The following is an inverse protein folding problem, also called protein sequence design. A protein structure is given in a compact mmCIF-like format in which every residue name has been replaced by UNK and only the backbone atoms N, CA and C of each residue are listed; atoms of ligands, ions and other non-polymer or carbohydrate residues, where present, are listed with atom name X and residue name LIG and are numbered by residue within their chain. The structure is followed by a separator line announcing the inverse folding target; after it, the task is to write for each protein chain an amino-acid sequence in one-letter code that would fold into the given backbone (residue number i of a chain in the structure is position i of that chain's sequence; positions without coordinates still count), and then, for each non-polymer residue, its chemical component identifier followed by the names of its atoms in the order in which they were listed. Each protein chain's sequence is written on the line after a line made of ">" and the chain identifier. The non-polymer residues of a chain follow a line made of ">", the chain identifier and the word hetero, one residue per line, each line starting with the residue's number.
data_IF_403072677760
#
_entry.id   IF_403072677760
#
_cell.length_a   1.000
_cell.length_b   1.000
_cell.length_c   1.000
_cell.angle_alpha   90.00
_cell.angle_beta   90.00
_cell.angle_gamma   90.00
#
_symmetry.space_group_name_H-M   'P 1'
#
loop_
_entity.id
_entity.type
_entity.pdbx_description
1 polymer ?
#
# COMPACT_ATOMS: atom_id res chain seq x y z
N UNK A 1 15.52 0.70 83.00
CA UNK A 1 15.77 2.20 82.90
C UNK A 1 14.46 2.10 81.91
N UNK A 2 13.47 2.29 81.85
CA UNK A 2 11.82 2.52 81.17
C UNK A 2 12.17 3.96 80.52
N UNK A 3 12.14 4.46 78.99
CA UNK A 3 11.37 5.39 78.63
C UNK A 3 10.34 5.46 77.74
N UNK A 4 9.36 5.88 78.42
CA UNK A 4 7.69 5.71 77.71
C UNK A 4 7.88 7.18 76.62
N UNK A 5 7.57 6.25 75.89
CA UNK A 5 7.22 7.53 74.00
C UNK A 5 5.51 7.67 74.56
N UNK A 6 5.64 9.46 74.98
CA UNK A 6 4.39 9.99 74.07
C UNK A 6 3.74 10.07 72.98
N UNK A 7 2.66 9.39 72.88
CA UNK A 7 2.27 9.77 71.84
C UNK A 7 0.71 10.55 71.61
N UNK A 8 0.89 11.45 71.26
CA UNK A 8 -0.30 12.39 71.21
C UNK A 8 -1.79 11.75 70.01
N UNK A 9 -2.39 11.88 70.69
CA UNK A 9 -3.88 11.93 69.34
C UNK A 9 -4.14 12.98 68.34
N UNK A 10 -4.14 12.03 66.81
CA UNK A 10 -4.32 12.91 66.12
C UNK A 10 -6.09 13.16 66.04
N UNK A 11 -5.81 14.67 65.97
CA UNK A 11 -7.87 15.07 65.91
C UNK A 11 -8.22 14.81 64.61
N UNK A 12 -9.71 14.20 65.05
CA UNK A 12 -10.36 14.15 63.53
C UNK A 12 -10.43 15.23 62.37
N UNK A 13 -10.65 15.32 61.73
CA UNK A 13 -11.37 16.12 60.77
C UNK A 13 -12.70 16.16 60.60
N UNK A 14 -13.59 17.14 60.24
CA UNK A 14 -14.53 17.82 60.35
C UNK A 14 -15.42 17.45 58.78
N UNK A 15 -16.10 16.70 58.51
CA UNK A 15 -16.97 16.14 57.29
C UNK A 15 -16.96 17.48 56.25
N UNK A 16 -16.53 17.90 55.04
CA UNK A 16 -16.73 18.86 54.11
C UNK A 16 -18.50 18.82 54.25
N UNK A 17 -18.77 20.14 54.15
CA UNK A 17 -19.64 20.92 53.83
C UNK A 17 -20.13 20.06 52.20
N UNK A 18 -21.35 20.17 51.79
CA UNK A 18 -21.27 19.86 50.20
C UNK A 18 -21.34 20.79 49.35
N UNK A 19 -21.26 21.05 48.73
CA UNK A 19 -20.44 21.84 47.30
C UNK A 19 -21.91 22.51 46.86
N UNK A 20 -22.40 23.11 46.90
CA UNK A 20 -23.36 24.28 45.95
C UNK A 20 -23.81 23.69 44.84
N UNK A 21 -25.29 23.66 44.51
CA UNK A 21 -25.24 23.33 43.10
C UNK A 21 -24.69 24.21 41.74
N UNK A 22 -24.52 25.74 42.24
CA UNK A 22 -23.70 26.62 41.86
C UNK A 22 -22.42 26.26 41.63
N UNK A 23 -21.66 25.77 42.02
CA UNK A 23 -20.19 25.63 42.00
C UNK A 23 -20.17 24.19 41.47
N UNK A 24 -21.07 23.49 41.34
CA UNK A 24 -21.03 22.23 40.69
C UNK A 24 -21.21 22.43 39.04
N UNK A 25 -22.08 23.38 39.00
CA UNK A 25 -22.35 24.08 37.54
C UNK A 25 -21.44 24.78 37.00
N UNK A 26 -20.13 25.55 37.66
CA UNK A 26 -18.86 26.38 37.44
C UNK A 26 -18.20 25.23 37.12
N UNK A 27 -17.92 24.41 37.33
CA UNK A 27 -17.12 23.17 37.27
C UNK A 27 -17.48 22.44 35.97
N UNK A 28 -18.47 22.27 35.78
CA UNK A 28 -18.87 21.34 34.85
C UNK A 28 -19.23 22.37 33.32
N UNK A 29 -18.80 23.65 33.92
CA UNK A 29 -18.50 24.24 32.50
C UNK A 29 -17.51 24.93 31.91
N UNK A 30 -16.23 24.57 32.64
CA UNK A 30 -14.58 24.32 32.79
C UNK A 30 -13.98 23.65 32.21
N UNK A 31 -14.97 22.02 32.21
CA UNK A 31 -14.61 21.07 31.24
C UNK A 31 -15.10 20.51 30.03
N UNK A 32 -16.35 21.56 29.66
CA UNK A 32 -16.31 21.36 28.49
C UNK A 32 -16.01 22.74 27.75
N UNK A 33 -14.89 21.97 26.86
CA UNK A 33 -14.65 22.42 25.10
C UNK A 33 -12.86 22.49 25.42
N UNK A 34 -12.58 20.91 25.17
CA UNK A 34 -11.29 20.51 24.61
C UNK A 34 -11.54 19.17 24.13
N UNK A 35 -12.63 18.91 23.42
CA UNK A 35 -12.93 18.41 22.28
C UNK A 35 -11.83 19.42 21.49
N UNK A 36 -10.81 18.91 21.31
CA UNK A 36 -10.03 19.75 20.10
C UNK A 36 -10.51 18.42 19.54
N UNK A 37 -11.06 18.94 18.65
CA UNK A 37 -11.58 18.41 17.33
C UNK A 37 -9.86 18.43 16.86
N UNK A 38 -9.60 16.69 16.71
CA UNK A 38 -8.34 16.06 15.82
C UNK A 38 -8.69 16.66 14.98
N UNK A 39 -8.12 18.03 14.60
CA UNK A 39 -8.40 18.72 13.23
C UNK A 39 -7.86 18.23 12.41
N UNK A 40 -8.35 17.45 11.51
CA UNK A 40 -7.88 17.74 10.58
C UNK A 40 -6.62 18.60 10.48
N UNK A 41 -5.68 18.20 10.33
CA UNK A 41 -4.43 18.91 10.26
C UNK A 41 -4.10 19.01 8.58
N UNK A 42 -5.49 19.77 8.12
CA UNK A 42 -4.57 20.88 6.71
C UNK A 42 -3.95 21.25 7.22
N UNK A 43 -3.05 20.92 6.66
CA UNK A 43 -1.87 21.87 6.62
C UNK A 43 -2.24 23.07 5.50
N UNK A 44 -1.88 24.54 5.47
CA UNK A 44 -2.11 25.38 4.90
C UNK A 44 -2.87 25.06 3.68
N UNK A 45 -4.13 25.55 3.09
CA UNK A 45 -4.93 25.19 2.45
C UNK A 45 -4.12 25.34 1.31
N UNK A 46 -3.90 23.82 0.29
CA UNK A 46 -3.26 23.89 -1.10
C UNK A 46 -4.27 24.91 -1.66
N UNK A 47 -3.41 25.89 -2.64
CA UNK A 47 -3.97 26.79 -3.27
C UNK A 47 -5.00 26.22 -4.32
N UNK A 48 -6.08 26.81 -4.83
CA UNK A 48 -7.11 25.74 -5.24
C UNK A 48 -6.27 25.41 -6.60
N UNK A 49 -6.57 24.11 -7.35
CA UNK A 49 -6.48 23.63 -8.08
C UNK A 49 -7.01 23.83 -9.98
N UNK A 50 -6.69 24.99 -10.99
CA UNK A 50 -7.24 25.08 -11.93
C UNK A 50 -7.60 23.62 -12.27
N UNK A 51 -9.01 23.90 -13.10
CA UNK A 51 -9.18 22.72 -13.86
C UNK A 51 -9.55 22.66 -15.15
N UNK A 52 -8.92 22.17 -16.12
CA UNK A 52 -8.43 20.41 -15.94
C UNK A 52 -7.12 20.63 -14.99
N UNK A 53 -7.03 19.77 -14.23
CA UNK A 53 -5.85 19.41 -13.33
C UNK A 53 -4.75 19.18 -14.35
N UNK A 54 -3.80 20.15 -14.16
CA UNK A 54 -2.30 20.01 -15.44
C UNK A 54 -1.87 19.39 -14.98
N UNK A 55 -1.87 18.21 -13.92
CA UNK A 55 -1.03 17.34 -13.89
C UNK A 55 -1.18 15.59 -14.10
N UNK A 56 -2.71 15.45 -14.39
CA UNK A 56 -3.22 14.75 -15.50
C UNK A 56 -2.85 14.83 -17.10
N UNK A 57 -1.94 14.25 -17.22
CA UNK A 57 -1.29 14.66 -18.22
C UNK A 57 -1.55 13.58 -19.91
N UNK A 58 -2.23 13.94 -20.71
CA UNK A 58 -2.67 13.25 -21.88
C UNK A 58 -1.76 12.85 -22.97
N UNK A 59 -1.08 11.75 -23.09
CA UNK A 59 -0.22 11.58 -24.25
C UNK A 59 -0.54 10.82 -25.24
N UNK A 60 -1.51 10.36 -25.16
CA UNK A 60 -2.34 9.85 -26.60
C UNK A 60 -3.68 9.95 -26.27
N UNK A 61 -4.67 10.41 -27.18
CA UNK A 61 -5.66 10.27 -27.46
C UNK A 61 -6.57 9.55 -26.80
N UNK A 62 -6.03 8.07 -26.67
CA UNK A 62 -6.97 6.97 -26.02
C UNK A 62 -7.39 7.66 -24.67
N UNK A 63 -6.11 8.33 -23.66
CA UNK A 63 -6.27 8.08 -22.35
C UNK A 63 -7.12 9.19 -22.10
N UNK A 64 -7.66 10.27 -22.88
CA UNK A 64 -8.58 11.31 -23.19
C UNK A 64 -9.85 10.95 -22.34
N UNK A 65 -10.52 9.63 -22.49
CA UNK A 65 -11.56 9.41 -22.09
C UNK A 65 -11.83 8.85 -20.38
N UNK A 66 -10.64 8.47 -20.07
CA UNK A 66 -10.13 8.56 -18.81
C UNK A 66 -10.05 9.62 -17.54
N UNK A 67 -9.79 10.76 -18.12
CA UNK A 67 -9.72 12.04 -17.19
C UNK A 67 -10.69 12.57 -17.36
N UNK A 68 -10.97 12.88 -15.77
CA UNK A 68 -12.10 13.39 -15.29
C UNK A 68 -11.63 14.95 -15.31
N UNK A 69 -12.31 15.68 -16.10
CA UNK A 69 -12.21 17.00 -16.01
C UNK A 69 -12.43 17.85 -15.26
N UNK A 70 -13.40 17.93 -13.75
CA UNK A 70 -13.23 18.76 -12.81
C UNK A 70 -12.75 18.05 -11.29
N UNK A 71 -12.23 17.06 -11.52
CA UNK A 71 -11.35 16.36 -10.16
C UNK A 71 -9.69 16.69 -10.10
N UNK A 72 -9.72 17.67 -9.03
CA UNK A 72 -7.92 17.50 -8.94
C UNK A 72 -7.65 15.77 -8.20
N UNK A 73 -5.74 16.23 -8.42
CA UNK A 73 -5.40 15.15 -7.50
C UNK A 73 -5.44 16.14 -6.11
N UNK A 74 -5.71 14.86 -4.85
CA UNK A 74 -5.83 15.13 -3.52
C UNK A 74 -5.00 14.61 -3.30
N UNK A 75 -3.99 14.96 -2.12
CA UNK A 75 -3.42 14.59 -1.25
C UNK A 75 -3.87 14.38 0.04
N UNK A 76 -4.40 12.64 0.27
CA UNK A 76 -5.53 12.58 1.44
C UNK A 76 -4.99 12.83 3.11
N UNK A 77 -3.45 12.11 2.79
CA UNK A 77 -2.90 12.14 4.18
C UNK A 77 -0.88 12.45 3.83
N UNK A 78 -0.06 12.85 4.85
CA UNK A 78 1.19 12.97 4.47
C UNK A 78 2.02 12.51 5.84
N UNK A 79 3.13 12.31 6.40
CA UNK A 79 3.48 11.61 7.58
C UNK A 79 4.16 10.61 7.93
N UNK A 80 3.97 9.75 6.65
CA UNK A 80 4.53 8.02 6.07
C UNK A 80 6.65 8.30 6.04
N UNK A 81 7.06 7.29 6.18
CA UNK A 81 8.48 7.46 5.87
C UNK A 81 8.64 7.06 4.42
N UNK A 82 7.63 5.88 4.07
CA UNK A 82 8.29 4.93 2.61
C UNK A 82 6.54 4.37 2.67
N UNK A 83 5.22 4.80 1.65
CA UNK A 83 3.76 4.78 1.98
C UNK A 83 4.21 3.55 0.58
N UNK A 84 3.38 2.25 0.73
CA UNK A 84 3.50 1.27 0.04
C UNK A 84 1.93 0.37 0.15
N UNK A 85 1.85 -0.49 -0.70
CA UNK A 85 1.20 -1.86 -1.05
C UNK A 85 -0.37 -0.68 -0.55
N UNK A 86 -0.81 -0.25 -1.08
CA UNK A 86 -2.19 0.40 -1.25
C UNK A 86 -3.31 -0.81 -1.27
N UNK A 87 -4.39 -1.24 -0.63
CA UNK A 87 -5.37 -2.55 -1.14
C UNK A 87 -6.25 -1.58 -0.52
N UNK A 88 -7.82 -2.26 -1.43
CA UNK A 88 -8.94 -1.94 -1.11
C UNK A 88 -9.64 -2.58 -0.42
N UNK A 89 -10.64 -2.20 0.83
CA UNK A 89 -11.10 -3.25 1.29
C UNK A 89 -12.87 -3.11 1.38
N UNK A 90 -12.96 -3.64 -0.01
CA UNK A 90 -14.46 -3.47 -0.71
C UNK A 90 -15.72 -4.04 0.34
N UNK A 91 -15.47 -4.76 1.42
CA UNK A 91 -16.04 -5.17 2.35
C UNK A 91 -16.28 -3.88 3.32
N UNK A 92 -15.26 -4.16 3.97
CA UNK A 92 -14.96 -2.81 5.35
C UNK A 92 -14.99 -1.16 4.18
N UNK A 93 -15.21 -1.11 3.18
CA UNK A 93 -15.22 -0.12 2.85
C UNK A 93 -14.09 1.44 3.38
N UNK A 94 -12.63 0.49 3.25
CA UNK A 94 -11.72 1.53 3.73
C UNK A 94 -10.44 0.59 2.99
N UNK A 95 -9.81 1.53 2.78
CA UNK A 95 -7.88 1.13 2.26
C UNK A 95 -7.25 0.97 3.45
N UNK A 96 -6.60 0.17 3.60
CA UNK A 96 -5.03 -0.23 4.10
C UNK A 96 -3.88 0.90 3.34
N UNK A 97 -2.62 0.72 3.95
CA UNK A 97 -1.65 0.84 3.28
C UNK A 97 -0.53 0.81 4.02
N UNK A 98 1.03 0.74 3.79
CA UNK A 98 1.82 0.17 4.88
C UNK A 98 2.51 1.64 4.58
N UNK A 99 3.28 1.89 5.96
CA UNK A 99 4.25 2.89 6.51
C UNK A 99 5.62 1.87 6.52
N UNK A 100 6.26 1.31 5.61
CA UNK A 100 7.35 0.07 6.04
C UNK A 100 8.34 0.36 7.12
N UNK A 101 8.85 1.87 7.14
CA UNK A 101 10.04 1.88 7.94
C UNK A 101 9.65 2.49 9.55
N UNK A 102 8.28 3.02 9.71
CA UNK A 102 7.77 3.03 10.90
C UNK A 102 6.87 1.76 11.21
N UNK A 103 6.89 1.00 10.51
CA UNK A 103 6.66 -0.38 11.12
C UNK A 103 5.28 -0.82 11.53
N UNK A 104 4.22 0.41 10.79
CA UNK A 104 3.06 0.57 10.87
C UNK A 104 2.14 0.25 9.58
N UNK A 105 1.08 -0.64 9.65
CA UNK A 105 -0.34 -0.55 8.41
C UNK A 105 -1.03 1.10 9.04
N UNK A 106 -1.61 1.97 8.32
CA UNK A 106 -2.58 2.61 8.22
C UNK A 106 -3.61 2.35 7.42
N UNK A 107 -4.81 3.12 7.83
CA UNK A 107 -5.90 2.39 8.12
C UNK A 107 -6.62 4.22 7.45
N UNK A 108 -7.71 4.17 6.28
CA UNK A 108 -8.09 5.14 5.70
C UNK A 108 -10.05 4.55 5.59
N UNK A 109 -10.68 5.43 6.20
CA UNK A 109 -12.27 4.88 6.15
C UNK A 109 -12.78 6.04 5.06
N UNK A 110 -13.71 5.30 4.58
CA UNK A 110 -14.33 5.78 2.91
C UNK A 110 -15.07 7.03 3.73
N UNK A 111 -16.01 6.65 4.64
CA UNK A 111 -16.88 7.50 5.22
C UNK A 111 -16.85 8.92 5.73
N UNK A 112 -15.83 9.06 6.07
CA UNK A 112 -15.27 10.02 6.88
C UNK A 112 -14.06 10.70 6.44
N UNK A 113 -13.00 9.53 6.06
CA UNK A 113 -11.85 9.85 5.68
C UNK A 113 -11.01 10.13 6.79
N UNK A 114 -11.41 9.32 8.02
CA UNK A 114 -10.39 9.41 9.34
C UNK A 114 -9.24 8.48 8.57
N UNK A 115 -8.19 8.88 9.17
CA UNK A 115 -6.73 7.80 8.94
C UNK A 115 -6.35 7.37 10.40
N UNK A 116 -6.14 6.12 10.63
CA UNK A 116 -5.37 5.99 11.90
C UNK A 116 -4.63 4.49 11.62
N UNK A 117 -3.78 4.28 12.81
CA UNK A 117 -3.13 3.14 12.65
C UNK A 117 -3.75 2.23 12.77
N UNK A 118 -4.00 0.91 11.76
CA UNK A 118 -4.51 0.01 12.20
C UNK A 118 -3.83 -1.15 12.20
N UNK A 119 -2.42 -1.46 12.15
CA UNK A 119 -1.96 -2.50 12.32
C UNK A 119 -0.15 -1.61 13.27
N UNK A 120 0.42 -1.90 14.40
CA UNK A 120 1.43 -1.52 15.01
C UNK A 120 1.92 -2.35 15.90
N UNK A 121 3.22 -3.49 16.14
CA UNK A 121 4.18 -3.64 14.65
C UNK A 121 3.25 -4.39 13.84
N UNK A 122 3.56 -3.46 12.43
CA UNK A 122 3.08 -4.44 10.95
C UNK A 122 4.06 -5.49 10.74
N UNK A 123 5.35 -5.48 11.38
CA UNK A 123 6.31 -6.73 10.94
C UNK A 123 6.81 -6.14 9.81
N UNK A 124 7.16 -4.53 9.07
CA UNK A 124 7.59 -4.10 8.03
C UNK A 124 6.51 -4.86 6.95
N UNK A 125 5.38 -4.89 7.16
CA UNK A 125 4.41 -4.65 5.78
C UNK A 125 5.05 -3.96 4.46
N UNK A 126 4.71 -4.77 3.40
CA UNK A 126 4.56 -3.76 2.44
C UNK A 126 3.42 -4.44 1.35
N UNK A 127 3.41 -5.28 0.41
CA UNK A 127 2.39 -5.22 -0.06
C UNK A 127 1.30 -5.88 0.25
N UNK A 128 -0.23 -5.33 0.18
CA UNK A 128 -1.34 -5.96 0.77
C UNK A 128 -2.12 -6.23 -0.62
N UNK A 129 -2.63 -7.45 -0.16
CA UNK A 129 -4.54 -7.03 -1.14
C UNK A 129 -5.87 -8.00 -0.37
N UNK A 130 -6.95 -7.90 -0.47
CA UNK A 130 -8.01 -8.88 -0.03
C UNK A 130 -8.13 -9.86 -0.95
N UNK A 131 -8.01 -11.00 -0.52
CA UNK A 131 -8.70 -12.15 -1.17
C UNK A 131 -10.33 -12.39 -1.28
N UNK A 132 -11.19 -13.78 -2.33
CA UNK A 132 -11.93 -13.45 -2.48
C UNK A 132 -13.15 -13.73 -1.20
N UNK A 133 -12.80 -13.70 0.19
CA UNK A 133 -13.41 -13.87 1.38
C UNK A 133 -13.00 -12.32 2.28
N UNK A 134 -12.46 -11.84 1.47
CA UNK A 134 -12.20 -10.18 1.77
C UNK A 134 -11.47 -10.04 3.07
N UNK A 135 -10.66 -11.26 3.47
CA UNK A 135 -9.44 -11.32 4.62
C UNK A 135 -8.62 -10.80 3.44
N UNK A 136 -7.75 -9.93 4.74
CA UNK A 136 -6.61 -9.27 3.55
C UNK A 136 -5.26 -10.19 3.76
N UNK A 137 -4.21 -10.52 2.95
CA UNK A 137 -3.54 -10.76 2.75
C UNK A 137 -1.87 -9.69 2.48
N UNK A 138 -0.97 -10.23 3.47
CA UNK A 138 0.09 -9.27 3.29
C UNK A 138 1.62 -10.02 3.26
N UNK A 139 2.06 -9.29 2.63
CA UNK A 139 3.94 -9.41 2.45
C UNK A 139 4.87 -8.78 3.91
N UNK A 140 5.18 -9.52 4.55
CA UNK A 140 5.65 -9.10 5.48
C UNK A 140 7.78 -9.05 5.53
N UNK A 141 8.35 -7.84 5.58
CA UNK A 141 9.66 -7.96 5.24
C UNK A 141 9.97 -8.08 6.50
N UNK A 142 9.85 -7.88 7.56
CA UNK A 142 10.70 -8.21 8.93
C UNK A 142 10.52 -9.73 9.42
N UNK A 143 9.71 -10.68 9.43
CA UNK A 143 9.59 -11.69 9.35
C UNK A 143 9.75 -12.60 8.45
N UNK A 144 9.65 -11.85 6.96
CA UNK A 144 10.05 -12.75 5.87
C UNK A 144 8.99 -13.62 5.36
N UNK A 145 7.56 -13.72 5.46
CA UNK A 145 6.73 -14.03 5.11
C UNK A 145 5.24 -13.58 4.64
N UNK A 146 4.38 -14.40 3.87
CA UNK A 146 2.95 -14.05 3.34
C UNK A 146 2.14 -14.42 4.46
N UNK A 147 1.34 -13.40 4.82
CA UNK A 147 0.22 -13.80 6.29
C UNK A 147 -1.19 -14.09 5.71
N UNK A 148 -2.15 -13.60 6.37
CA UNK A 148 -3.66 -13.85 5.92
C UNK A 148 -4.37 -13.23 7.22
N UNK A 149 -4.94 -12.30 6.93
CA UNK A 149 -5.65 -12.01 8.38
C UNK A 149 -7.02 -12.43 8.33
N UNK A 150 -7.69 -13.69 9.76
CA UNK A 150 -8.68 -14.01 8.91
C UNK A 150 -9.64 -12.94 10.44
N UNK A 151 -11.08 -13.39 9.81
CA UNK A 151 -12.37 -12.75 10.12
C UNK A 151 -12.31 -12.61 12.11
N UNK A 152 -11.83 -14.10 12.64
CA UNK A 152 -11.92 -14.10 13.97
C UNK A 152 -10.63 -13.21 14.72
N UNK A 153 -9.27 -12.87 13.72
CA UNK A 153 -8.48 -12.16 14.47
C UNK A 153 -7.12 -12.91 14.55
N UNK A 154 -7.64 -14.35 13.96
CA UNK A 154 -6.35 -15.09 13.65
C UNK A 154 -5.29 -14.37 12.51
N UNK A 155 -3.93 -14.36 13.17
CA UNK A 155 -3.31 -14.60 11.70
C UNK A 155 -2.47 -15.67 11.33
N UNK A 156 -2.95 -16.32 9.89
CA UNK A 156 -2.60 -17.67 9.32
C UNK A 156 -1.04 -17.07 8.78
N UNK A 157 -0.08 -18.10 8.55
CA UNK A 157 1.36 -18.18 8.12
C UNK A 157 0.84 -18.84 6.44
N UNK A 158 1.11 -18.23 5.87
CA UNK A 158 0.62 -18.89 4.59
C UNK A 158 2.23 -19.43 3.29
N UNK A 159 3.15 -18.72 3.66
CA UNK A 159 4.23 -18.82 3.85
C UNK A 159 5.41 -18.26 4.12
N UNK A 160 6.81 -19.00 4.50
CA UNK A 160 7.81 -18.30 5.32
C UNK A 160 9.14 -19.14 5.00
N UNK A 161 8.87 -20.14 4.05
CA UNK A 161 9.92 -20.59 3.45
C UNK A 161 9.74 -20.94 2.40
N UNK A 162 11.05 -21.19 1.18
CA UNK A 162 11.07 -22.37 0.75
C UNK A 162 12.33 -23.43 0.26
N UNK A 163 11.75 -24.39 0.04
CA UNK A 163 12.33 -26.43 0.79
C UNK A 163 13.52 -25.98 1.87
N UNK A 164 12.93 -25.08 3.09
CA UNK A 164 13.16 -24.91 4.42
C UNK A 164 14.39 -23.49 4.52
N UNK A 165 14.40 -22.75 3.01
CA UNK A 165 14.86 -21.46 3.16
C UNK A 165 14.24 -20.74 3.80
N UNK A 166 14.54 -19.35 4.63
CA UNK A 166 13.38 -18.36 4.44
C UNK A 166 13.37 -17.63 2.97
N UNK A 167 12.31 -17.18 2.86
CA UNK A 167 12.01 -16.32 2.05
C UNK A 167 12.80 -15.23 1.63
N UNK A 168 13.18 -14.32 0.57
CA UNK A 168 14.20 -13.25 0.81
C UNK A 168 13.37 -11.61 1.56
N UNK A 169 12.55 -11.62 0.77
CA UNK A 169 11.52 -10.43 1.89
C UNK A 169 10.40 -10.45 0.76
N UNK A 170 9.42 -10.66 1.17
CA UNK A 170 7.60 -10.47 -0.17
C UNK A 170 7.22 -9.40 0.26
N UNK A 171 7.21 -8.97 -1.33
CA UNK A 171 6.86 -7.65 -1.70
C UNK A 171 5.61 -7.07 -1.96
N UNK A 172 5.24 -7.14 -3.16
CA UNK A 172 3.88 -7.29 -3.73
C UNK A 172 2.67 -8.28 -3.89
N UNK A 173 1.40 -8.30 -4.19
CA UNK A 173 0.54 -9.33 -3.86
C UNK A 173 -0.34 -9.62 -4.68
N UNK A 174 -1.27 -10.40 -5.23
CA UNK A 174 -2.26 -10.20 -6.13
C UNK A 174 -2.84 -12.29 -5.90
N UNK A 175 -4.36 -11.57 -5.64
CA UNK A 175 -5.00 -13.32 -5.45
C UNK A 175 -5.74 -13.70 -7.08
N UNK A 176 -5.55 -14.61 -7.42
CA UNK A 176 -6.16 -15.06 -8.55
C UNK A 176 -8.19 -15.86 -8.11
N UNK A 177 -8.61 -15.93 -9.49
CA UNK A 177 -9.91 -15.92 -9.28
C UNK A 177 -10.21 -17.59 -8.56
N UNK A 178 -9.38 -18.72 -8.76
CA UNK A 178 -8.68 -19.92 -8.00
C UNK A 178 -8.57 -19.67 -6.65
N UNK A 179 -8.46 -18.49 -6.08
CA UNK A 179 -7.77 -18.72 -4.75
C UNK A 179 -6.36 -18.71 -4.51
N UNK A 180 -5.72 -19.10 -5.89
CA UNK A 180 -3.86 -18.74 -5.53
C UNK A 180 -3.67 -17.83 -5.63
N UNK A 181 -2.38 -17.72 -4.47
CA UNK A 181 -2.12 -16.34 -4.06
C UNK A 181 -0.63 -15.76 -4.83
N UNK A 182 -0.25 -14.70 -5.48
CA UNK A 182 0.67 -15.01 -6.17
C UNK A 182 1.29 -13.53 -5.41
N UNK A 183 2.76 -13.63 -5.05
CA UNK A 183 3.57 -12.57 -4.83
C UNK A 183 5.63 -12.75 -5.18
N UNK A 184 5.78 -11.51 -5.44
CA UNK A 184 7.01 -11.53 -5.57
C UNK A 184 7.94 -11.52 -4.12
N UNK A 185 9.27 -11.83 -4.62
CA UNK A 185 10.50 -11.99 -3.44
C UNK A 185 11.71 -10.89 -3.69
N UNK A 186 11.73 -10.05 -4.43
CA UNK A 186 12.88 -9.28 -4.52
C UNK A 186 13.89 -9.13 -3.61
N UNK A 187 13.69 -9.02 -2.25
CA UNK A 187 14.15 -9.13 -0.81
C UNK A 187 14.96 -7.71 -0.60
N UNK A 188 14.21 -6.88 -0.92
CA UNK A 188 14.37 -5.48 -0.43
C UNK A 188 14.05 -4.74 0.86
N UNK A 189 13.64 -5.30 1.68
CA UNK A 189 13.42 -5.93 2.86
C UNK A 189 14.44 -6.25 3.95
N UNK A 190 15.57 -7.09 2.94
CA UNK A 190 16.84 -7.41 3.66
C UNK A 190 18.28 -6.72 3.40
N UNK A 191 17.99 -5.92 2.86
CA UNK A 191 19.11 -4.57 2.24
C UNK A 191 20.01 -3.99 3.47
N UNK A 192 18.89 -3.35 5.07
CA UNK A 192 19.09 -3.06 5.69
C UNK A 192 18.17 -3.36 6.93
N UNK A 193 18.16 -2.40 7.89
CA UNK A 193 17.40 -2.24 9.24
C UNK A 193 16.28 -1.10 9.09
N UNK A 194 15.87 -0.44 7.77
CA UNK A 194 14.93 0.71 7.24
C UNK A 194 14.02 0.19 7.31
N UNK A 195 13.76 -0.99 5.81
CA UNK A 195 12.29 -1.65 5.16
C UNK A 195 11.90 -3.02 6.10
N UNK A 196 13.05 -3.47 7.05
CA UNK A 196 13.33 -5.04 7.60
C UNK A 196 14.30 -5.22 8.68
N UNK A 197 14.74 -6.09 8.31
CA UNK A 197 15.82 -6.72 8.95
C UNK A 197 17.28 -7.01 7.70
N UNK A 198 18.00 -6.71 7.77
CA UNK A 198 19.58 -6.64 7.74
C UNK A 198 19.81 -8.38 7.56
N UNK A 199 19.86 -8.83 6.24
CA UNK A 199 19.99 -10.10 6.17
C UNK A 199 20.68 -10.95 4.59
N UNK A 200 20.83 -12.01 4.58
CA UNK A 200 21.52 -12.24 3.13
C UNK A 200 19.92 -12.76 2.53
N UNK A 201 20.29 -12.62 1.04
CA UNK A 201 19.21 -13.61 0.43
C UNK A 201 19.92 -14.72 -0.14
N UNK A 202 18.78 -15.63 0.47
CA UNK A 202 19.50 -17.54 0.67
C UNK A 202 18.44 -17.92 -0.82
N UNK A 203 18.10 -17.24 -1.15
CA UNK A 203 16.77 -17.89 -2.41
C UNK A 203 16.96 -16.81 -3.49
N UNK A 204 16.93 -17.44 -4.89
CA UNK A 204 16.61 -16.58 -5.73
C UNK A 204 15.37 -15.91 -6.07
N UNK A 205 15.68 -14.60 -6.34
CA UNK A 205 14.54 -13.88 -6.08
C UNK A 205 13.40 -14.56 -7.40
N UNK A 206 12.24 -14.42 -6.94
CA UNK A 206 11.51 -15.28 -7.79
C UNK A 206 10.01 -14.32 -7.69
N UNK A 207 9.28 -14.84 -8.54
CA UNK A 207 8.23 -14.65 -8.41
C UNK A 207 7.25 -16.22 -8.00
N UNK A 208 6.58 -16.39 -6.69
CA UNK A 208 5.75 -17.38 -6.53
C UNK A 208 4.12 -17.55 -6.12
N UNK A 209 3.81 -18.43 -6.23
CA UNK A 209 2.15 -18.84 -6.50
C UNK A 209 2.17 -19.60 -4.85
N UNK A 210 1.60 -19.17 -4.31
CA UNK A 210 0.44 -20.39 -3.09
C UNK A 210 -0.33 -21.23 -3.52
N UNK A 211 -1.02 -22.34 -3.24
CA UNK A 211 -2.46 -23.17 -3.96
C UNK A 211 -3.22 -22.97 -2.31
N UNK A 212 -4.37 -22.61 -3.02
CA UNK A 212 -5.53 -22.40 -1.94
C UNK A 212 -5.83 -23.51 -1.14
N UNK A 213 -5.82 -24.91 -1.46
CA UNK A 213 -6.04 -25.89 -1.01
C UNK A 213 -5.15 -26.48 -0.26
N UNK A 214 -4.21 -26.41 0.00
CA UNK A 214 -3.15 -27.13 0.49
C UNK A 214 -1.62 -26.23 0.66
N UNK A 215 -1.78 -25.43 0.68
CA UNK A 215 -0.17 -24.16 1.18
C UNK A 215 0.73 -24.43 0.54
N UNK A 216 0.58 -25.23 -0.51
CA UNK A 216 1.85 -25.76 -1.34
C UNK A 216 2.28 -24.63 -2.46
N UNK A 217 3.80 -24.01 -2.13
CA UNK A 217 4.06 -23.22 -2.82
C UNK A 217 5.31 -23.68 -4.12
N UNK A 218 4.94 -22.46 -4.96
CA UNK A 218 5.82 -22.92 -6.22
C UNK A 218 6.25 -21.66 -6.70
N UNK A 219 7.56 -21.75 -7.72
CA UNK A 219 8.32 -20.54 -8.10
C UNK A 219 7.42 -20.65 -9.62
N UNK A 220 6.78 -19.47 -10.43
CA UNK A 220 6.24 -19.60 -11.48
C UNK A 220 6.74 -18.89 -12.29
N UNK A 221 7.89 -17.89 -11.91
CA UNK A 221 8.89 -17.36 -12.59
C UNK A 221 10.02 -17.04 -11.58
N UNK A 222 11.14 -17.08 -12.38
CA UNK A 222 12.75 -16.72 -11.65
C UNK A 222 13.62 -15.80 -12.58
N UNK A 223 12.83 -15.53 -13.64
CA UNK A 223 13.62 -15.20 -14.97
C UNK A 223 13.83 -13.66 -15.18
N UNK A 224 13.07 -13.27 -13.99
CA UNK A 224 13.61 -11.38 -13.67
C UNK A 224 14.71 -11.15 -12.86
N UNK A 225 15.25 -9.93 -12.65
CA UNK A 225 16.49 -9.42 -11.83
C UNK A 225 16.00 -9.14 -10.37
N UNK A 226 14.99 -7.97 -10.48
CA UNK A 226 13.87 -7.86 -8.99
C UNK A 226 12.34 -7.82 -9.51
N UNK A 227 11.63 -9.30 -9.31
CA UNK A 227 10.57 -9.18 -9.49
C UNK A 227 9.92 -8.03 -8.20
N UNK A 228 9.27 -6.88 -8.95
CA UNK A 228 8.44 -6.06 -7.80
C UNK A 228 6.60 -6.17 -7.91
N UNK A 229 5.95 -4.51 -8.47
CA UNK A 229 5.05 -4.83 -8.05
C UNK A 229 4.56 -5.85 -9.58
N UNK A 230 3.56 -6.97 -9.45
CA UNK A 230 2.42 -7.38 -10.13
C UNK A 230 1.09 -7.39 -10.16
N UNK A 231 0.09 -7.47 -11.61
CA UNK A 231 -0.80 -7.66 -11.88
C UNK A 231 -1.39 -8.22 -12.84
N UNK A 232 -2.56 -9.01 -12.69
CA UNK A 232 -3.38 -10.02 -14.13
C UNK A 232 -4.06 -8.84 -15.03
N UNK A 233 -3.60 -8.82 -15.43
CA UNK A 233 -4.86 -8.78 -16.69
C UNK A 233 -6.39 -8.90 -16.49
N UNK A 234 -7.66 -8.39 -16.88
CA UNK A 234 -8.67 -8.39 -16.42
C UNK A 234 -9.20 -9.70 -16.80
N UNK A 235 -9.09 -10.44 -17.60
CA UNK A 235 -9.33 -11.78 -17.72
C UNK A 235 -8.63 -13.14 -17.40
N UNK A 236 -7.34 -12.63 -16.37
CA UNK A 236 -6.37 -13.36 -15.49
C UNK A 236 -5.95 -14.22 -17.07
N UNK A 237 -5.48 -13.91 -17.85
CA UNK A 237 -5.11 -14.88 -18.88
C UNK A 237 -3.37 -14.47 -18.94
N UNK A 238 -3.05 -13.13 -18.47
CA UNK A 238 -1.88 -12.26 -18.12
C UNK A 238 -1.32 -11.81 -17.10
N UNK A 239 -0.04 -12.31 -16.79
CA UNK A 239 0.20 -11.40 -15.70
C UNK A 239 1.25 -10.36 -15.77
N UNK A 240 1.20 -9.27 -15.20
CA UNK A 240 1.85 -8.32 -16.02
C UNK A 240 3.11 -8.25 -14.34
N UNK A 241 4.18 -8.10 -14.69
CA UNK A 241 5.61 -7.87 -13.81
C UNK A 241 6.60 -6.68 -13.57
N UNK A 242 6.88 -5.64 -13.08
CA UNK A 242 7.36 -4.86 -13.14
C UNK A 242 9.23 -5.42 -12.75
N UNK A 243 10.29 -4.84 -13.39
CA UNK A 243 11.67 -5.41 -13.15
C UNK A 243 12.45 -4.35 -12.33
N UNK A 244 12.71 -3.63 -11.07
CA UNK A 244 13.11 -2.98 -10.14
C UNK A 244 14.87 -3.27 -10.24
N UNK A 245 15.21 -4.41 -11.35
CA UNK A 245 16.42 -4.83 -10.86
C UNK A 245 17.77 -4.00 -11.28
N UNK A 246 17.43 -2.76 -12.53
CA UNK A 246 18.23 -1.99 -12.32
C UNK A 246 18.93 -1.03 -11.10
N UNK A 247 18.17 -0.70 -10.18
CA UNK A 247 18.61 -1.14 -8.67
C UNK A 247 19.81 -1.85 -8.22
N UNK A 248 20.17 -2.43 -8.44
CA UNK A 248 21.37 -3.63 -7.98
C UNK A 248 22.01 -4.19 -9.34
N UNK A 249 21.60 -4.10 -10.44
CA UNK A 249 22.21 -5.02 -11.50
C UNK A 249 22.20 -4.38 -12.56
N UNK A 250 23.51 -3.63 -12.86
CA UNK A 250 23.99 -3.08 -14.22
C UNK A 250 22.85 -3.02 -15.65
N UNK A 251 23.53 -4.31 -15.68
CA UNK A 251 22.69 -4.65 -17.02
C UNK A 251 20.99 -4.88 -16.70
N UNK A 252 20.61 -4.99 -16.03
CA UNK A 252 18.84 -5.32 -15.16
C UNK A 252 18.40 -4.05 -16.53
N UNK A 253 16.89 -4.86 -16.85
CA UNK A 253 16.30 -3.63 -17.73
C UNK A 253 15.31 -2.99 -16.99
N UNK A 254 15.00 -1.54 -17.05
CA UNK A 254 14.05 -0.73 -16.83
C UNK A 254 12.19 -0.65 -17.58
N UNK A 255 11.89 -2.06 -16.99
CA UNK A 255 11.16 -2.39 -18.15
C UNK A 255 9.89 -3.35 -17.10
N UNK A 256 8.61 -3.28 -17.40
CA UNK A 256 7.43 -4.39 -17.00
C UNK A 256 7.17 -5.32 -18.04
N UNK A 257 7.36 -6.74 -17.86
CA UNK A 257 7.20 -7.75 -18.50
C UNK A 257 5.77 -8.44 -18.62
N UNK A 258 5.90 -9.42 -19.26
CA UNK A 258 4.40 -10.29 -19.60
C UNK A 258 4.27 -10.99 -19.21
N UNK A 259 3.50 -12.02 -18.98
CA UNK A 259 3.40 -13.48 -19.20
C UNK A 259 1.75 -14.01 -19.24
N UNK A 260 1.93 -15.23 -20.59
CA UNK A 260 0.71 -15.71 -20.16
C UNK A 260 0.64 -16.71 -18.98
N UNK A 261 -0.72 -17.03 -18.67
CA UNK A 261 -1.37 -17.50 -17.32
C UNK A 261 -1.63 -18.91 -17.91
N UNK A 262 -1.38 -19.67 -17.98
CA UNK A 262 -1.77 -20.98 -17.81
C UNK A 262 -2.10 -22.21 -16.98
N UNK A 263 -3.36 -22.21 -17.31
CA UNK A 263 -4.47 -23.14 -16.58
C UNK A 263 -4.70 -22.21 -14.96
N UNK A 264 -4.48 -21.23 -14.67
CA UNK A 264 -4.47 -20.18 -13.42
C UNK A 264 -3.62 -20.73 -12.78
N UNK A 265 -1.90 -21.24 -13.19
CA UNK A 265 -1.12 -21.97 -12.07
C UNK A 265 0.43 -21.81 -12.43
N UNK A 266 0.44 -21.88 -13.82
CA UNK A 266 2.00 -21.85 -14.54
C UNK A 266 1.91 -20.32 -15.51
N UNK A 267 3.25 -19.99 -15.53
CA UNK A 267 3.71 -18.81 -16.40
C UNK A 267 4.26 -19.43 -17.99
N UNK A 268 3.72 -18.89 -19.20
CA UNK A 268 4.62 -19.36 -20.23
C UNK A 268 6.16 -17.98 -20.42
N UNK A 269 6.43 -18.44 -21.80
CA UNK A 269 7.54 -17.22 -21.88
C UNK A 269 7.20 -15.77 -21.66
N UNK A 270 8.29 -15.39 -20.30
CA UNK A 270 8.12 -13.75 -20.47
C UNK A 270 8.61 -12.64 -21.97
N UNK A 271 7.89 -12.02 -22.13
CA UNK A 271 8.35 -10.81 -22.76
C UNK A 271 8.22 -9.39 -22.10
N UNK A 272 9.11 -8.82 -22.96
CA UNK A 272 8.62 -7.13 -22.41
C UNK A 272 7.61 -7.15 -23.67
N UNK A 273 6.89 -6.23 -22.13
CA UNK A 273 5.27 -5.65 -22.39
C UNK A 273 5.86 -3.90 -22.41
N UNK A 274 6.41 -3.04 -22.02
CA UNK A 274 7.21 -2.17 -21.97
C UNK A 274 8.25 -1.82 -21.47
N UNK A 275 9.00 -0.74 -21.78
CA UNK A 275 10.01 -0.08 -21.03
C UNK A 275 9.75 1.12 -20.21
N UNK A 276 10.41 1.84 -19.15
CA UNK A 276 9.87 3.32 -18.53
C UNK A 276 11.33 4.11 -19.23
N UNK A 277 11.69 3.93 -20.40
CA UNK A 277 11.70 5.21 -20.92
C UNK A 277 10.79 5.97 -21.07
N UNK A 278 10.77 7.55 -20.80
CA UNK A 278 10.08 8.92 -21.66
C UNK A 278 11.35 10.21 -21.49
N UNK A 279 11.09 10.36 -23.25
CA UNK A 279 12.13 11.65 -23.03
C UNK A 279 13.60 11.57 -22.70
N UNK A 280 14.17 10.50 -22.87
CA UNK A 280 15.48 9.96 -22.61
C UNK A 280 15.49 9.99 -20.91
N UNK A 281 14.58 9.71 -20.66
CA UNK A 281 14.96 9.46 -18.77
C UNK A 281 14.24 7.85 -18.39
N UNK A 282 14.86 7.32 -17.80
CA UNK A 282 13.90 5.99 -17.37
C UNK A 282 14.44 5.71 -16.10
N UNK A 283 13.33 5.90 -15.27
CA UNK A 283 12.94 5.45 -14.14
C UNK A 283 12.05 3.84 -14.00
N UNK A 284 11.89 4.17 -12.67
CA UNK A 284 11.79 2.49 -12.07
C UNK A 284 10.18 2.31 -12.13
N UNK A 285 9.71 1.21 -12.57
CA UNK A 285 8.19 1.14 -12.63
C UNK A 285 8.31 0.05 -11.31
N UNK A 286 6.97 -0.03 -10.44
CA UNK A 286 7.00 -0.16 -9.09
C UNK A 286 5.52 -1.04 -8.85
N UNK A 287 4.69 -0.75 -8.26
CA UNK A 287 3.54 -1.41 -7.80
C UNK A 287 2.46 -1.11 -9.31
N UNK A 288 1.58 -1.87 -9.41
CA UNK A 288 0.65 -1.66 -10.98
C UNK A 288 -0.50 -2.47 -10.42
N UNK A 289 -1.50 -1.86 -11.06
CA UNK A 289 -2.54 -2.51 -11.39
C UNK A 289 -3.51 -2.25 -12.67
N UNK A 290 -4.18 -3.01 -13.02
CA UNK A 290 -4.70 -2.90 -14.57
C UNK A 290 -6.33 -2.49 -14.45
N UNK A 291 -6.95 -2.06 -15.45
CA UNK A 291 -8.18 -0.95 -15.38
C UNK A 291 -9.15 -2.42 -15.89
N UNK A 292 -10.69 -2.40 -15.96
CA UNK A 292 -11.09 -3.22 -16.62
C UNK A 292 -11.33 -2.79 -18.26
N UNK A 293 -10.27 -1.94 -19.41
CA UNK A 293 -10.45 -1.76 -20.24
C UNK A 293 -8.62 -2.51 -20.43
N UNK A 294 -8.12 -2.97 -19.53
CA UNK A 294 -6.41 -3.22 -19.55
C UNK A 294 -5.75 -2.24 -19.53
N UNK A 295 -6.01 -1.46 -19.61
CA UNK A 295 -4.74 -0.29 -19.06
C UNK A 295 -3.95 -0.52 -17.80
N UNK A 296 -2.65 -0.53 -17.55
CA UNK A 296 -1.82 -0.55 -16.76
C UNK A 296 -1.43 0.73 -16.06
N UNK A 297 -2.08 0.75 -15.41
CA UNK A 297 -1.67 2.21 -14.30
C UNK A 297 -0.31 1.77 -13.61
N UNK A 298 0.54 1.82 -13.46
CA UNK A 298 1.79 1.90 -12.75
C UNK A 298 2.87 3.34 -12.00
N UNK A 299 2.86 2.51 -10.70
CA UNK A 299 3.69 3.47 -10.00
C UNK A 299 5.21 3.81 -10.32
N UNK A 300 5.58 4.86 -10.45
CA UNK A 300 6.77 4.95 -11.32
C UNK A 300 7.93 6.20 -10.55
N UNK A 301 9.18 6.33 -10.65
CA UNK A 301 9.75 7.34 -10.18
C UNK A 301 11.27 7.60 -10.40
N UNK A 302 12.30 8.00 -9.27
CA UNK A 302 13.34 8.14 -8.99
C UNK A 302 14.11 8.62 -10.35
N UNK A 303 13.10 9.93 -11.05
CA UNK A 303 13.82 11.02 -11.58
C UNK A 303 13.13 12.19 -11.70
N UNK A 304 12.43 12.57 -11.06
CA UNK A 304 12.06 14.09 -10.80
C UNK A 304 10.84 14.74 -11.16
N UNK A 305 11.10 15.58 -11.14
CA UNK A 305 9.79 16.63 -11.92
C UNK A 305 9.43 16.26 -13.30
N UNK A 306 8.24 16.19 -13.80
CA UNK A 306 7.57 15.99 -15.19
C UNK A 306 7.77 14.67 -15.27
N UNK A 307 8.41 13.55 -14.48
CA UNK A 307 7.99 12.04 -14.52
C UNK A 307 7.71 11.28 -13.96
N UNK A 308 8.07 11.45 -12.26
CA UNK A 308 7.56 10.81 -11.13
C UNK A 308 6.30 10.88 -10.66
N UNK A 309 5.28 9.82 -10.34
CA UNK A 309 3.78 9.70 -10.43
C UNK A 309 3.37 8.08 -10.78
N UNK A 310 2.27 8.52 -11.40
CA UNK A 310 1.87 7.06 -12.52
C UNK A 310 1.65 7.39 -13.55
N UNK A 311 1.97 6.39 -14.49
CA UNK A 311 2.31 5.97 -15.85
C UNK A 311 1.11 5.18 -16.18
N UNK A 312 0.71 5.43 -17.11
CA UNK A 312 -0.88 4.98 -17.88
C UNK A 312 -0.50 4.31 -19.39
N UNK A 313 0.06 2.76 -19.78
CA UNK A 313 -0.51 2.60 -20.59
C UNK A 313 -1.33 1.48 -21.17
N UNK A 314 -1.21 1.47 -22.13
CA UNK A 314 -2.93 0.29 -23.10
C UNK A 314 -2.02 -0.59 -23.38
N UNK A 315 -3.08 -1.66 -23.51
CA UNK A 315 -3.04 -2.94 -23.69
C UNK A 315 -2.01 -3.39 -24.86
N UNK A 316 -1.42 -2.64 -25.74
CA UNK A 316 0.18 -2.81 -26.78
C UNK A 316 1.19 -1.96 -26.14
N UNK A 317 1.02 -1.97 -24.51
CA UNK A 317 2.16 -1.40 -24.34
C UNK A 317 2.86 0.04 -24.43
N UNK A 318 1.73 0.84 -25.52
CA UNK A 318 1.84 2.54 -25.47
C UNK A 318 1.91 3.23 -24.34
N UNK A 319 2.93 4.21 -23.58
CA UNK A 319 2.18 5.05 -22.59
C UNK A 319 1.08 6.09 -23.29
N UNK A 320 0.07 6.18 -22.79
CA UNK A 320 -1.33 6.84 -23.01
C UNK A 320 -1.09 8.21 -22.64
N UNK A 321 -0.66 7.83 -20.76
CA UNK A 321 -1.14 9.47 -19.89
C UNK A 321 -0.37 9.17 -18.62
N UNK A 322 -0.12 9.71 -17.60
CA UNK A 322 0.63 10.53 -16.79
C UNK A 322 0.29 11.28 -15.85
N UNK A 323 0.19 10.81 -14.22
CA UNK A 323 -0.64 11.27 -13.43
C UNK A 323 0.64 11.69 -12.80
N UNK A 324 1.18 13.08 -12.78
CA UNK A 324 2.58 13.81 -12.09
C UNK A 324 2.12 14.14 -10.35
N UNK A 325 2.82 13.38 -10.12
CA UNK A 325 2.95 13.55 -8.46
C UNK A 325 4.49 14.25 -8.11
N UNK A 326 4.58 14.91 -6.87
CA UNK A 326 5.66 15.43 -6.66
C UNK A 326 6.65 14.73 -5.67
N UNK A 327 6.15 13.74 -5.35
CA UNK A 327 6.94 12.47 -4.60
C UNK A 327 6.98 11.29 -5.52
N UNK A 328 8.02 10.13 -5.78
CA UNK A 328 7.85 9.14 -6.39
C UNK A 328 6.83 8.05 -5.71
N UNK A 329 6.04 8.13 -7.04
CA UNK A 329 4.66 6.68 -6.38
C UNK A 329 5.40 5.58 -6.61
N UNK A 330 5.18 4.80 -5.31
CA UNK A 330 5.25 3.27 -4.82
C UNK A 330 4.79 2.81 -5.36
N UNK A 331 3.11 2.47 -5.31
CA UNK A 331 2.39 1.52 -5.48
C UNK A 331 1.06 2.29 -6.20
N UNK A 332 -0.27 2.03 -5.94
CA UNK A 332 -1.47 2.28 -6.54
C UNK A 332 -2.49 1.14 -6.59
N UNK A 333 -3.91 1.60 -6.11
CA UNK A 333 -5.15 0.55 -6.40
C UNK A 333 -6.39 1.60 -6.47
N UNK A 334 -6.65 0.82 -6.99
CA UNK A 334 -8.09 1.34 -7.72
C UNK A 334 -9.33 1.00 -5.85
N UNK A 335 -10.33 1.93 -5.60
CA UNK A 335 -10.98 1.65 -4.57
C UNK A 335 -12.25 2.85 -4.71
N UNK A 336 -13.00 2.47 -3.85
CA UNK A 336 -14.30 3.53 -3.37
C UNK A 336 -15.23 2.72 -4.53
N UNK A 337 -16.51 3.07 -3.87
CA UNK A 337 -17.65 1.99 -3.90
C UNK A 337 -18.03 1.82 -5.51
N UNK A 338 -17.61 2.66 -5.94
CA UNK A 338 -17.35 2.66 -7.83
C UNK A 338 -15.91 2.03 -8.28
N UNK A 339 -15.01 1.32 -7.29
CA UNK A 339 -13.69 1.32 -7.70
C UNK A 339 -12.96 2.24 -9.20
N UNK A 340 -13.56 3.56 -8.68
CA UNK A 340 -13.29 4.40 -10.14
C UNK A 340 -12.07 5.78 -9.37
N UNK A 341 -11.91 5.61 -7.81
CA UNK A 341 -11.20 5.99 -7.40
C UNK A 341 -9.78 5.81 -7.32
N UNK A 342 -8.71 6.54 -7.78
CA UNK A 342 -7.62 5.26 -8.11
C UNK A 342 -6.53 6.20 -6.60
N UNK A 343 -6.10 5.22 -5.59
CA UNK A 343 -5.07 5.51 -4.77
C UNK A 343 -3.82 5.54 -5.13
N UNK A 344 -3.03 6.39 -4.52
CA UNK A 344 -1.49 6.44 -5.11
C UNK A 344 -0.35 6.37 -3.63
N UNK A 345 -0.07 5.76 -3.27
CA UNK A 345 0.77 5.44 -1.92
C UNK A 345 2.23 6.45 -2.98
N UNK A 346 2.73 7.57 -1.69
CA UNK A 346 3.68 7.96 -2.55
C UNK A 346 5.31 8.60 -1.36
N UNK A 347 5.64 8.02 -1.46
CA UNK A 347 7.21 8.42 -0.73
C UNK A 347 6.51 8.67 1.13
N UNK A 348 6.60 10.08 1.25
CA UNK A 348 5.86 9.96 2.59
C UNK A 348 4.26 10.26 2.23
N UNK A 349 3.45 10.50 1.55
CA UNK A 349 2.09 10.20 1.39
C UNK A 349 0.80 9.86 0.85
N UNK A 350 -0.33 10.08 0.83
CA UNK A 350 -1.54 9.26 -0.17
C UNK A 350 -1.94 9.94 -0.75
N UNK A 351 -1.90 10.09 -2.08
CA UNK A 351 -2.85 10.66 -3.14
C UNK A 351 -4.09 9.98 -3.43
N UNK A 352 -4.71 10.64 -4.11
CA UNK A 352 -5.84 9.75 -4.85
C UNK A 352 -6.20 11.21 -6.03
N UNK A 353 -7.63 10.48 -7.07
CA UNK A 353 -7.87 11.23 -7.98
C UNK A 353 -9.02 10.26 -8.40
N UNK A 354 -9.80 10.50 -8.93
CA UNK A 354 -11.05 10.07 -9.50
C UNK A 354 -10.95 9.82 -11.00
N UNK A 355 -10.78 8.68 -11.66
CA UNK A 355 -10.92 9.15 -12.94
C UNK A 355 -12.15 8.06 -13.60
N UNK A 356 -12.25 8.08 -15.18
CA UNK A 356 -13.81 7.03 -15.71
C UNK A 356 -13.19 6.08 -16.18
N UNK A 357 -12.71 5.04 -15.19
CA UNK A 357 -12.19 4.00 -15.05
C UNK A 357 -12.96 2.95 -13.74
N UNK A 358 -12.90 1.70 -13.99
CA UNK A 358 -12.48 0.75 -12.55
C UNK A 358 -11.51 0.14 -12.76
N UNK A 359 -10.38 -0.40 -11.65
CA UNK A 359 -9.85 -1.23 -11.35
C UNK A 359 -10.67 -2.79 -11.78
N UNK A 360 -9.79 -3.52 -12.23
CA UNK A 360 -10.01 -4.20 -12.72
C UNK A 360 -10.61 -5.99 -11.70
N UNK A 361 -9.83 -5.64 -10.58
CA UNK A 361 -9.92 -6.64 -10.07
C UNK A 361 -10.14 -6.37 -8.38
N UNK A 362 -10.49 -7.22 -7.65
CA UNK A 362 -10.99 -6.95 -5.88
C UNK A 362 -10.30 -5.99 -5.31
N UNK A 363 -8.95 -5.91 -5.50
CA UNK A 363 -8.12 -5.20 -4.68
C UNK A 363 -6.90 -4.79 -5.51
#
# INVERSE_FOLDING_TARGET
>A
MHQTSNIRPLKASEPNSPMSRRSFLAATAAVGVTATALGRDQGPSPAPTRYPDPNIVVLDKRFARYKVSNTPIQRLYTGTLWAEGPAWSGVGRFLVWSDIPNNVQLRRLDEDGHVSVFRSPSHYTNGNTFDWQGRQVSCEHGTRRVVRYEHDGKVTVLADNWHGKPLNAPNDIVVHPDGGIWFSDPGYGTLGNYEGNKGELVIKEAVYRIDPNGGKMEIVTDAMYKPNGLCFSPDYKKLYIADTGATHYEKAPKNIQVFDVIDGRRLGKGQEFTHMDLNGKAGLADGLRADVDGNLWVGAGWVGEGYDGVHIFAPDGKRIGQILLPEICSNVCFGGPRRNRLFMTASQSLYAVYVETQGAHIS
#
